data_IF_278507845752
#
_entry.id   IF_278507845752
#
_cell.length_a   1.000
_cell.length_b   1.000
_cell.length_c   1.000
_cell.angle_alpha   90.00
_cell.angle_beta   90.00
_cell.angle_gamma   90.00
#
_symmetry.space_group_name_H-M   'P 1'
#
loop_
_entity.id
_entity.type
_entity.pdbx_description
1 polymer ?
#
# COMPACT_ATOMS: atom_id res chain seq x y z
N UNK A 1 -6.65 -5.72 -7.66
CA UNK A 1 -5.51 -6.02 -7.25
C UNK A 1 -5.82 -6.62 -5.83
N UNK A 2 -5.78 -8.06 -5.74
CA UNK A 2 -6.19 -8.82 -4.37
C UNK A 2 -5.73 -8.13 -3.49
N UNK A 3 -4.37 -7.68 -3.04
CA UNK A 3 -3.71 -7.32 -2.13
C UNK A 3 -4.88 -6.22 -1.61
N UNK A 4 -4.90 -4.92 -2.30
CA UNK A 4 -5.84 -3.96 -2.08
C UNK A 4 -7.37 -3.46 -1.51
N UNK A 5 -7.57 -4.93 -2.37
CA UNK A 5 -9.30 -5.52 -1.76
C UNK A 5 -8.91 -5.92 -0.19
N UNK A 6 -7.91 -7.07 0.22
CA UNK A 6 -7.81 -7.17 1.25
C UNK A 6 -7.34 -6.20 2.46
N UNK A 7 -6.50 -5.09 1.95
CA UNK A 7 -6.55 -4.12 3.17
C UNK A 7 -7.52 -3.51 3.07
N UNK A 8 -8.22 -3.09 2.14
CA UNK A 8 -9.75 -2.10 2.59
C UNK A 8 -10.20 -2.95 3.33
N UNK A 9 -10.52 -4.37 3.24
CA UNK A 9 -11.53 -4.87 4.54
C UNK A 9 -10.88 -5.16 5.59
N UNK A 10 -9.27 -5.02 5.81
CA UNK A 10 -8.50 -4.89 6.93
C UNK A 10 -7.63 -3.94 7.78
N UNK A 11 -8.67 -2.59 7.65
CA UNK A 11 -7.61 -1.10 7.55
C UNK A 11 -7.33 -1.48 9.00
N UNK A 12 -7.77 -2.27 9.95
CA UNK A 12 -7.73 -2.28 11.67
C UNK A 12 -6.26 -2.54 11.37
N UNK A 13 -5.41 -3.55 10.12
CA UNK A 13 -3.94 -3.81 10.38
C UNK A 13 -3.18 -2.78 9.56
N UNK A 14 -3.70 -1.71 9.57
CA UNK A 14 -2.73 -0.35 9.01
C UNK A 14 -2.69 0.48 9.57
N UNK A 15 -2.03 1.60 9.45
CA UNK A 15 -0.59 1.40 8.77
C UNK A 15 0.35 0.05 9.34
N UNK A 16 1.07 -0.41 8.79
CA UNK A 16 2.51 -0.85 8.64
C UNK A 16 3.54 0.02 8.57
N UNK A 17 4.29 -0.61 9.93
CA UNK A 17 5.63 0.50 10.01
C UNK A 17 6.66 -0.39 9.60
N UNK A 18 7.64 -0.07 8.30
CA UNK A 18 8.42 -0.87 7.33
C UNK A 18 9.70 -0.98 7.82
N UNK A 19 10.02 -0.30 9.22
CA UNK A 19 11.24 0.01 10.19
C UNK A 19 11.17 -1.08 10.89
N UNK A 20 9.83 -1.59 10.90
CA UNK A 20 9.70 -2.77 12.18
C UNK A 20 8.58 -4.00 12.01
N UNK A 21 7.95 -4.33 11.26
CA UNK A 21 6.86 -5.21 10.33
C UNK A 21 7.58 -6.18 10.11
N UNK A 22 7.24 -8.07 10.55
CA UNK A 22 7.82 -8.59 10.12
C UNK A 22 7.36 -8.64 8.57
N UNK A 23 8.49 -10.07 7.48
CA UNK A 23 8.01 -10.44 6.81
C UNK A 23 6.91 -10.37 6.05
N UNK A 24 5.62 -11.15 7.15
CA UNK A 24 4.19 -11.29 6.26
C UNK A 24 3.43 -9.91 6.47
N UNK A 25 3.81 -9.65 7.51
CA UNK A 25 2.95 -8.20 7.51
C UNK A 25 3.51 -7.29 6.22
N UNK A 26 4.77 -7.17 6.14
CA UNK A 26 5.26 -6.11 4.97
C UNK A 26 4.49 -6.89 3.14
N UNK A 27 4.48 -7.90 3.24
CA UNK A 27 3.63 -8.50 2.25
C UNK A 27 2.17 -8.42 2.01
N UNK A 28 1.68 -7.99 3.13
CA UNK A 28 0.37 -7.82 3.27
C UNK A 28 0.23 -6.23 2.71
N UNK A 29 1.02 -5.45 2.53
CA UNK A 29 1.11 -4.42 2.28
C UNK A 29 0.59 -4.02 0.48
N UNK A 30 -0.41 -3.36 -0.28
CA UNK A 30 -0.52 -3.23 -1.56
C UNK A 30 0.89 -2.28 -2.02
N UNK A 31 1.59 -2.95 -3.08
CA UNK A 31 2.58 -2.44 -3.65
C UNK A 31 4.12 -2.65 -3.33
N UNK A 32 3.91 -3.67 -2.07
CA UNK A 32 4.93 -4.36 -1.50
C UNK A 32 5.08 -5.78 -1.97
N UNK A 33 5.89 -6.21 -2.98
CA UNK A 33 6.43 -7.83 -3.42
C UNK A 33 7.39 -8.52 -2.28
N UNK A 34 7.67 -9.64 -3.12
CA UNK A 34 8.89 -10.71 -2.52
C UNK A 34 9.46 -10.08 -2.36
N UNK A 35 10.24 -9.47 -3.21
CA UNK A 35 11.72 -9.16 -3.28
C UNK A 35 11.79 -7.64 -3.20
N UNK A 36 10.94 -6.87 -2.46
CA UNK A 36 10.73 -5.81 -1.63
C UNK A 36 10.61 -5.84 0.00
N UNK A 37 9.96 -6.97 -0.02
CA UNK A 37 9.99 -7.35 1.18
C UNK A 37 11.32 -7.79 2.28
N UNK A 38 11.69 -8.54 1.44
CA UNK A 38 13.46 -8.51 1.45
C UNK A 38 14.39 -7.88 1.49
N UNK A 39 14.32 -7.26 0.63
CA UNK A 39 14.94 -6.42 0.32
C UNK A 39 14.92 -4.66 1.65
N UNK A 40 13.72 -4.88 2.28
CA UNK A 40 13.47 -3.94 3.08
C UNK A 40 14.05 -5.14 4.68
N UNK A 41 13.91 -6.06 4.70
CA UNK A 41 14.28 -6.38 6.09
C UNK A 41 15.91 -6.88 6.07
N UNK A 42 16.51 -6.56 4.94
CA UNK A 42 17.75 -6.44 4.67
C UNK A 42 18.18 -5.05 5.02
N UNK A 43 17.72 -4.16 4.13
CA UNK A 43 18.38 -2.66 4.40
C UNK A 43 18.00 -1.78 5.41
N UNK A 44 16.63 -2.04 6.73
CA UNK A 44 16.53 -1.43 7.83
C UNK A 44 17.90 -1.73 9.16
N UNK A 45 18.25 -3.07 8.34
CA UNK A 45 19.66 -3.04 10.00
C UNK A 45 21.10 -2.24 9.63
N UNK A 46 20.80 -1.89 8.09
CA UNK A 46 22.05 -0.90 8.04
C UNK A 46 21.56 0.96 8.72
N UNK A 47 20.04 1.00 8.52
CA UNK A 47 19.80 2.63 8.87
C UNK A 47 18.63 2.27 8.33
N UNK A 48 17.37 3.68 9.27
CA UNK A 48 15.66 3.87 9.22
C UNK A 48 15.63 3.82 7.46
N UNK A 49 14.91 3.00 7.08
CA UNK A 49 14.01 3.46 5.61
C UNK A 49 13.50 4.42 5.28
N UNK A 50 13.51 5.15 4.27
CA UNK A 50 12.86 6.08 4.48
C UNK A 50 11.91 5.94 2.98
N UNK A 51 11.09 6.48 2.49
CA UNK A 51 10.07 6.75 1.38
C UNK A 51 10.87 6.48 0.01
N UNK A 52 12.19 7.83 0.07
CA UNK A 52 12.90 7.30 -1.20
C UNK A 52 13.32 6.26 -1.05
N UNK A 53 14.02 5.48 0.18
CA UNK A 53 14.54 4.23 0.30
C UNK A 53 13.96 3.53 -0.32
N UNK A 54 12.25 3.06 -0.06
CA UNK A 54 11.35 2.54 -0.74
C UNK A 54 11.05 2.24 -1.99
N UNK A 55 11.02 2.95 -3.03
CA UNK A 55 11.22 3.16 -4.61
C UNK A 55 12.28 2.74 -4.74
N UNK A 56 13.23 3.15 -4.65
CA UNK A 56 14.95 2.38 -4.54
C UNK A 56 15.03 0.50 -4.17
N UNK A 57 13.88 0.46 -3.32
CA UNK A 57 14.13 -1.82 -2.62
C UNK A 57 12.95 -2.00 -3.63
N UNK A 58 11.96 -1.03 -4.35
CA UNK A 58 11.10 -1.59 -5.73
C UNK A 58 9.78 -1.11 -5.00
N UNK A 59 9.78 -0.77 -4.39
CA UNK A 59 8.29 -0.57 -3.44
C UNK A 59 7.55 0.11 -4.76
N UNK A 60 6.15 -0.47 -4.97
CA UNK A 60 5.19 1.13 -5.56
C UNK A 60 4.68 1.79 -4.74
N UNK A 61 5.10 2.83 -4.57
CA UNK A 61 4.71 4.05 -3.53
C UNK A 61 3.15 4.71 -3.52
N UNK A 62 3.04 4.21 -4.74
CA UNK A 62 1.42 5.18 -5.49
C UNK A 62 0.64 4.25 -4.87
N UNK A 63 0.59 3.14 -4.54
CA UNK A 63 0.23 1.74 -3.96
C UNK A 63 0.51 1.83 -2.16
N UNK A 64 1.26 1.69 -1.46
CA UNK A 64 1.98 1.22 -0.73
C UNK A 64 1.80 2.73 0.37
N UNK A 65 1.89 3.83 0.31
CA UNK A 65 2.08 5.47 0.73
C UNK A 65 0.90 5.19 1.79
N UNK A 66 -0.95 4.82 1.39
CA UNK A 66 -1.97 4.56 2.16
C UNK A 66 -1.33 3.61 3.68
N UNK A 67 -1.20 3.03 3.40
CA UNK A 67 -0.66 1.71 3.80
C UNK A 67 0.33 1.41 5.36
N UNK A 68 1.38 2.50 4.37
CA UNK A 68 2.48 2.28 5.94
C UNK A 68 3.21 3.46 6.26
N UNK A 69 4.04 3.40 7.14
CA UNK A 69 4.64 4.18 7.90
C UNK A 69 6.29 4.59 7.64
N UNK A 70 7.14 5.50 7.55
CA UNK A 70 8.63 5.25 8.09
C UNK A 70 8.90 5.84 8.78
N UNK A 71 9.52 5.03 9.90
CA UNK A 71 9.36 6.12 11.51
C UNK A 71 8.35 6.47 11.59
N UNK A 72 7.67 6.02 12.08
CA UNK A 72 5.94 6.22 12.65
C UNK A 72 5.47 7.46 11.43
N UNK A 73 5.84 7.80 10.78
CA UNK A 73 5.28 8.77 9.55
C UNK A 73 4.78 8.58 8.27
N UNK A 74 3.57 9.23 7.53
CA UNK A 74 3.25 8.92 6.61
C UNK A 74 3.87 9.80 5.44
N UNK A 75 3.75 9.34 4.56
CA UNK A 75 4.01 10.33 2.88
C UNK A 75 3.53 11.36 3.28
N UNK A 76 4.59 12.39 3.24
CA UNK A 76 4.06 14.23 3.69
C UNK A 76 3.14 14.27 2.47
N UNK A 77 2.26 14.96 2.73
CA UNK A 77 0.38 15.03 2.49
C UNK A 77 -0.52 14.19 3.01
N UNK A 78 -0.05 13.23 3.19
CA UNK A 78 -0.88 11.54 3.78
C UNK A 78 -1.35 12.22 5.15
N UNK A 79 -2.44 12.07 5.27
CA UNK A 79 -2.74 11.76 6.82
C UNK A 79 -3.16 10.79 6.93
N UNK A 80 -3.59 10.13 8.11
CA UNK A 80 -4.30 8.97 8.65
C UNK A 80 -6.29 8.65 7.71
N UNK A 81 -5.65 7.69 6.81
CA UNK A 81 -6.67 7.36 5.82
C UNK A 81 -8.11 7.01 6.50
N UNK A 82 -8.99 7.78 6.65
CA UNK A 82 -10.55 6.89 6.96
C UNK A 82 -10.44 5.98 5.22
N UNK A 83 -11.47 4.91 5.72
CA UNK A 83 -11.81 4.20 4.73
C UNK A 83 -12.39 4.97 3.39
N UNK A 84 -13.26 5.91 3.11
CA UNK A 84 -13.66 6.25 2.16
C UNK A 84 -12.59 7.31 1.18
N UNK A 85 -11.39 7.56 2.06
CA UNK A 85 -10.65 8.26 1.36
C UNK A 85 -9.45 7.50 0.53
N UNK A 86 -9.04 6.51 1.36
CA UNK A 86 -8.37 5.32 0.58
C UNK A 86 -9.02 4.95 -0.97
N UNK A 87 -10.35 4.64 -0.38
CA UNK A 87 -10.80 3.96 -1.99
C UNK A 87 -11.01 4.37 -2.84
N UNK A 88 -11.25 5.77 -2.83
CA UNK A 88 -11.57 7.20 -3.50
C UNK A 88 -9.81 7.25 -4.52
N UNK A 89 -9.24 7.19 -3.71
CA UNK A 89 -7.45 7.29 -3.90
C UNK A 89 -7.35 6.70 -4.67
N UNK A 90 -7.20 5.15 -4.43
CA UNK A 90 -7.02 4.15 -4.93
C UNK A 90 -8.39 3.99 -6.38
N UNK A 91 -8.85 4.25 -6.81
CA UNK A 91 -10.23 3.82 -7.71
C UNK A 91 -10.06 5.19 -8.52
N UNK A 92 -9.02 6.02 -8.19
CA UNK A 92 -8.40 7.46 -8.83
C UNK A 92 -7.32 6.66 -9.64
N UNK A 93 -6.66 5.73 -9.05
CA UNK A 93 -5.33 5.53 -9.47
C UNK A 93 -5.35 3.92 -10.60
N UNK A 94 -6.31 3.76 -10.08
CA UNK A 94 -6.74 2.59 -11.02
C UNK A 94 -8.10 3.23 -12.05
N UNK A 95 -7.73 4.53 -12.32
CA UNK A 95 -9.03 4.68 -13.68
C UNK A 95 -8.91 4.20 -14.73
N UNK A 96 -7.23 4.41 -15.21
CA UNK A 96 -7.04 4.38 -16.52
C UNK A 96 -7.53 2.71 -16.66
N UNK A 97 -7.28 2.24 -16.12
CA UNK A 97 -7.78 0.40 -16.33
C UNK A 97 -9.34 0.08 -16.26
N UNK A 98 -10.17 1.18 -15.37
CA UNK A 98 -11.31 1.11 -15.44
C UNK A 98 -12.12 1.99 -16.82
N UNK A 99 -11.06 3.00 -17.57
CA UNK A 99 -11.60 3.55 -18.56
C UNK A 99 -11.63 2.50 -19.66
N UNK A 100 -11.03 1.77 -20.02
CA UNK A 100 -10.99 0.99 -20.92
C UNK A 100 -12.08 -0.18 -20.70
N UNK A 101 -11.55 -1.77 -20.83
CA UNK A 101 -12.03 -2.65 -20.22
C UNK A 101 -11.83 -2.91 -19.20
N UNK A 102 -12.69 -2.51 -18.48
CA UNK A 102 -13.21 -2.45 -16.64
C UNK A 102 -12.94 -4.12 -16.11
N UNK A 103 -12.36 -4.95 -15.84
CA UNK A 103 -12.27 -6.25 -15.13
C UNK A 103 -13.90 -5.84 -14.09
N UNK A 104 -14.12 -6.81 -14.44
CA UNK A 104 -15.58 -7.54 -13.78
C UNK A 104 -15.17 -7.02 -12.21
N UNK A 105 -14.31 -7.50 -12.00
CA UNK A 105 -13.81 -7.72 -10.65
C UNK A 105 -13.58 -6.19 -9.78
N UNK A 106 -13.09 -5.17 -11.17
CA UNK A 106 -13.31 -3.88 -10.10
C UNK A 106 -14.49 -3.77 -10.59
N UNK A 107 -15.15 -3.45 -11.07
CA UNK A 107 -17.06 -3.41 -10.93
C UNK A 107 -17.57 -3.82 -9.73
N UNK A 108 -17.61 -5.00 -10.10
CA UNK A 108 -18.10 -5.44 -8.01
C UNK A 108 -17.35 -4.94 -6.96
N UNK A 109 -16.30 -4.53 -7.16
CA UNK A 109 -15.09 -3.95 -5.30
C UNK A 109 -16.06 -2.73 -5.92
N UNK A 110 -15.98 -1.68 -6.61
CA UNK A 110 -16.43 -0.27 -6.99
C UNK A 110 -18.17 -0.63 -6.41
N UNK A 111 -18.85 -1.37 -6.67
CA UNK A 111 -20.21 -1.78 -6.14
C UNK A 111 -20.53 -1.79 -4.53
N UNK A 112 -19.57 -2.76 -4.32
CA UNK A 112 -19.72 -3.34 -3.23
C UNK A 112 -19.01 -2.57 -2.09
N UNK A 113 -17.97 -1.50 -2.40
CA UNK A 113 -17.47 -0.67 -1.45
C UNK A 113 -17.97 0.62 -1.46
N UNK A 114 -19.42 0.77 -1.92
CA UNK A 114 -20.26 1.63 -1.86
C UNK A 114 -21.26 1.75 -0.64
#
# INVERSE_FOLDING_TARGET
DPKCCWALRHLEEFPVEVNRADYERLLRVPGIGVRSARRILTARRVGPITFEGLKKLGVVLKRAQYFLTCSGRMLPGLSRVKPDSVLRQMVALERPLLAGDVPEQLSLFAQNAG
#
